data_IF_184919181773
#
_entry.id   IF_184919181773
#
_cell.length_a   1.000
_cell.length_b   1.000
_cell.length_c   1.000
_cell.angle_alpha   90.00
_cell.angle_beta   90.00
_cell.angle_gamma   90.00
#
_symmetry.space_group_name_H-M   'P 1'
#
loop_
_entity.id
_entity.type
_entity.pdbx_description
1 polymer ?
#
# COMPACT_ATOMS: atom_id res chain seq x y z
N UNK A 1 23.86 18.99 -45.55
CA UNK A 1 23.67 18.35 -43.99
C UNK A 1 23.00 17.58 -43.87
N UNK A 2 23.99 16.34 -43.09
CA UNK A 2 23.18 15.16 -43.13
C UNK A 2 22.90 14.58 -41.52
N UNK A 3 21.85 14.68 -41.72
CA UNK A 3 20.78 14.27 -40.40
C UNK A 3 21.09 13.00 -40.03
N UNK A 4 22.34 13.05 -38.63
CA UNK A 4 22.36 11.32 -37.89
C UNK A 4 21.15 11.30 -37.45
N UNK A 5 20.25 10.18 -38.01
CA UNK A 5 18.84 9.74 -37.60
C UNK A 5 19.65 8.94 -35.74
N UNK A 6 19.10 9.07 -34.84
CA UNK A 6 19.25 8.88 -33.59
C UNK A 6 18.83 7.07 -33.52
N UNK A 7 19.48 6.01 -33.23
CA UNK A 7 19.01 4.91 -33.28
C UNK A 7 17.13 4.98 -32.30
N UNK A 8 16.31 4.66 -33.22
CA UNK A 8 15.44 4.16 -32.46
C UNK A 8 15.02 2.81 -31.67
N UNK A 9 14.40 3.59 -30.39
CA UNK A 9 14.33 2.13 -29.28
C UNK A 9 12.91 1.83 -29.68
N UNK A 10 12.21 2.06 -30.66
CA UNK A 10 10.78 1.43 -31.23
C UNK A 10 11.15 0.12 -31.91
N UNK A 11 10.52 -0.83 -31.64
CA UNK A 11 10.49 -2.65 -32.41
C UNK A 11 11.96 -3.44 -31.92
N UNK A 12 12.86 -2.62 -30.94
CA UNK A 12 14.10 -3.28 -30.15
C UNK A 12 13.52 -4.02 -28.77
N UNK A 13 14.50 -5.02 -29.09
CA UNK A 13 14.57 -6.21 -27.71
C UNK A 13 14.99 -5.57 -26.53
N UNK A 14 14.39 -4.62 -25.50
CA UNK A 14 15.83 -3.78 -24.83
C UNK A 14 14.93 -4.65 -23.60
N UNK A 15 16.07 -4.78 -22.56
CA UNK A 15 15.32 -5.19 -21.13
C UNK A 15 14.93 -4.02 -20.30
N UNK A 16 13.99 -4.93 -18.99
CA UNK A 16 12.49 -3.69 -18.72
C UNK A 16 13.59 -2.68 -17.84
N UNK A 17 13.17 -1.50 -17.69
CA UNK A 17 14.15 -0.48 -17.11
C UNK A 17 14.03 -0.54 -15.50
N UNK A 18 13.30 -1.42 -14.97
CA UNK A 18 13.20 -1.43 -13.56
C UNK A 18 13.64 -2.86 -13.16
N UNK A 19 13.84 -3.81 -13.72
CA UNK A 19 13.88 -5.04 -13.68
C UNK A 19 14.96 -5.44 -12.48
N UNK A 20 15.97 -4.98 -12.99
CA UNK A 20 17.40 -5.56 -12.21
C UNK A 20 16.86 -4.65 -10.64
N UNK A 21 16.53 -3.59 -10.54
CA UNK A 21 15.88 -2.88 -8.92
C UNK A 21 14.90 -4.06 -8.21
N UNK A 22 13.65 -3.91 -9.31
CA UNK A 22 12.59 -4.81 -8.03
C UNK A 22 13.09 -6.51 -8.16
N UNK A 23 13.42 -7.16 -9.04
CA UNK A 23 14.17 -8.39 -8.64
C UNK A 23 14.98 -8.60 -7.88
N UNK A 24 15.52 -7.50 -7.20
CA UNK A 24 16.61 -7.10 -6.17
C UNK A 24 15.71 -6.97 -4.47
N UNK A 25 14.86 -7.00 -4.74
CA UNK A 25 13.97 -6.39 -3.11
C UNK A 25 13.76 -4.71 -3.08
N UNK A 26 14.68 -3.63 -4.32
CA UNK A 26 14.84 -2.35 -3.97
C UNK A 26 13.73 -1.93 -4.77
N UNK A 27 12.49 -2.57 -4.37
CA UNK A 27 11.26 -1.67 -4.93
C UNK A 27 10.74 -0.62 -3.97
N UNK A 28 10.32 0.19 -4.20
CA UNK A 28 9.11 1.04 -2.52
C UNK A 28 8.02 1.02 -3.39
N UNK A 29 7.09 0.55 -2.46
CA UNK A 29 5.64 0.53 -2.32
C UNK A 29 4.83 1.20 -1.30
N UNK A 30 3.53 0.63 -1.22
CA UNK A 30 2.88 1.85 -0.21
C UNK A 30 3.22 0.82 1.33
N UNK A 31 3.44 0.09 1.58
CA UNK A 31 3.86 -1.09 2.38
C UNK A 31 5.26 -0.55 2.89
N UNK A 32 6.30 -0.24 2.05
CA UNK A 32 7.93 0.21 2.29
C UNK A 32 7.67 1.28 2.80
N UNK A 33 6.73 2.44 3.37
CA UNK A 33 7.15 3.48 3.82
C UNK A 33 6.83 3.50 4.81
N UNK A 34 7.88 4.37 5.56
CA UNK A 34 7.98 4.18 6.92
C UNK A 34 8.27 6.04 6.92
N UNK A 35 7.75 6.18 8.42
CA UNK A 35 7.39 7.98 8.80
C UNK A 35 7.36 8.03 10.16
N UNK A 36 8.14 9.40 10.60
CA UNK A 36 7.82 9.05 11.84
C UNK A 36 6.85 9.15 12.63
N UNK A 37 6.69 8.50 13.75
CA UNK A 37 5.28 8.38 14.30
C UNK A 37 3.99 7.57 13.38
N UNK A 38 4.59 7.26 12.25
CA UNK A 38 3.43 6.11 11.57
C UNK A 38 2.61 5.19 12.31
N UNK A 39 1.68 5.35 12.19
CA UNK A 39 0.27 4.26 13.05
C UNK A 39 -0.35 3.51 11.73
N UNK A 40 -0.74 2.05 12.21
CA UNK A 40 -1.64 1.04 11.75
C UNK A 40 -2.68 0.96 11.80
N UNK A 41 -3.59 1.02 10.66
CA UNK A 41 -5.12 0.62 10.88
C UNK A 41 -5.94 -0.76 10.66
N UNK A 42 -6.63 -1.20 11.77
CA UNK A 42 -7.49 -2.30 10.80
C UNK A 42 -8.92 -2.31 11.16
N UNK A 43 -9.67 -2.83 10.58
CA UNK A 43 -10.95 -2.84 10.49
C UNK A 43 -11.42 -3.95 10.26
N UNK A 44 -12.42 -4.58 11.78
CA UNK A 44 -13.53 -5.06 12.00
C UNK A 44 -14.84 -5.29 11.10
N UNK A 45 -14.47 -6.36 10.24
CA UNK A 45 -15.71 -6.77 9.06
C UNK A 45 -17.10 -6.80 9.45
N UNK A 46 -17.76 -7.00 9.16
CA UNK A 46 -19.61 -7.68 9.19
C UNK A 46 -18.84 -9.16 8.97
N UNK A 47 -19.55 -9.87 10.14
CA UNK A 47 -19.90 -11.13 9.49
C UNK A 47 -21.25 -11.68 8.77
N UNK A 48 -22.20 -10.96 8.80
CA UNK A 48 -23.22 -10.66 8.07
C UNK A 48 -23.27 -9.81 6.84
N UNK A 49 -24.06 -10.87 5.34
CA UNK A 49 -23.67 -10.30 4.08
C UNK A 49 -25.48 -8.74 4.53
N UNK A 50 -26.29 -9.02 4.95
CA UNK A 50 -27.26 -8.51 5.16
C UNK A 50 -27.65 -8.30 6.64
N UNK A 51 -27.35 -6.85 7.56
CA UNK A 51 -27.64 -6.98 9.06
C UNK A 51 -27.73 -5.38 9.31
N UNK A 52 -28.56 -4.87 10.56
CA UNK A 52 -28.60 -3.88 11.01
C UNK A 52 -27.21 -3.99 12.31
N UNK A 53 -26.59 -3.37 12.32
CA UNK A 53 -25.71 -2.78 13.30
C UNK A 53 -26.62 -2.22 14.58
N UNK A 54 -26.72 -3.30 15.62
CA UNK A 54 -27.74 -2.80 16.81
C UNK A 54 -26.64 -2.26 17.88
N UNK A 55 -25.75 -1.97 18.42
CA UNK A 55 -24.98 -1.72 19.09
C UNK A 55 -23.16 -2.20 18.53
N UNK A 56 -22.31 -1.70 19.44
CA UNK A 56 -21.12 -1.76 18.85
C UNK A 56 -20.33 -1.68 20.03
N UNK A 57 -19.43 -1.86 20.89
CA UNK A 57 -18.76 -1.85 22.28
C UNK A 57 -17.18 -1.76 21.81
N UNK A 58 -16.98 -0.66 21.90
CA UNK A 58 -15.10 -0.24 21.78
C UNK A 58 -14.03 0.00 22.99
N UNK A 59 -14.89 0.03 24.36
CA UNK A 59 -14.40 -0.54 25.48
C UNK A 59 -12.90 -1.03 25.35
N UNK A 60 -12.90 -2.58 24.70
CA UNK A 60 -11.89 -3.15 25.68
C UNK A 60 -10.48 -3.11 24.38
N UNK A 61 -11.20 -2.33 23.06
CA UNK A 61 -10.58 -2.32 21.58
C UNK A 61 -9.27 -1.45 22.57
N UNK A 62 -9.92 0.29 23.25
CA UNK A 62 -8.98 1.40 23.88
C UNK A 62 -8.35 0.99 25.03
N UNK A 63 -8.82 -0.10 25.76
CA UNK A 63 -8.25 -0.22 26.72
C UNK A 63 -6.96 -1.29 26.17
N UNK A 64 -6.42 -1.64 25.02
CA UNK A 64 -4.93 -2.23 24.61
C UNK A 64 -4.30 -1.36 24.52
N UNK A 65 -2.91 -1.57 25.38
CA UNK A 65 -1.86 -0.68 25.20
C UNK A 65 -1.72 -0.98 23.99
N UNK A 66 -0.78 0.40 23.13
CA UNK A 66 -0.67 0.68 21.95
C UNK A 66 -1.76 0.80 20.93
N UNK A 67 -2.94 0.74 21.21
CA UNK A 67 -4.32 1.43 20.01
C UNK A 67 -4.66 2.89 20.55
N UNK A 68 -3.80 3.68 19.31
CA UNK A 68 -3.76 5.16 19.78
C UNK A 68 -5.63 5.52 19.49
N UNK A 69 -6.35 4.78 18.79
CA UNK A 69 -8.19 4.94 18.84
C UNK A 69 -8.65 3.80 18.25
N UNK A 70 -9.62 3.78 18.44
CA UNK A 70 -11.03 3.35 17.51
C UNK A 70 -12.40 3.88 17.13
N UNK A 71 -12.97 3.53 16.16
CA UNK A 71 -14.01 4.30 16.19
C UNK A 71 -15.51 3.65 15.28
N UNK A 72 -16.40 4.21 15.73
CA UNK A 72 -17.43 3.80 14.34
C UNK A 72 -17.91 4.94 14.55
N UNK A 73 -19.23 4.45 13.11
CA UNK A 73 -19.86 5.92 12.85
C UNK A 73 -21.27 6.27 13.31
#
# INVERSE_FOLDING_TARGET
>A
MEQRVRPSIIGQRLPRSHARRLAAGRGAYADDLRFPRLLHAAFLRSPHAHARIAALDLSAARAIDGVFAAYNA
#
